data_IF_289311833773
#
_entry.id   IF_289311833773
#
_cell.length_a   1.000
_cell.length_b   1.000
_cell.length_c   1.000
_cell.angle_alpha   90.00
_cell.angle_beta   90.00
_cell.angle_gamma   90.00
#
_symmetry.space_group_name_H-M   'P 1'
#
loop_
_entity.id
_entity.type
_entity.pdbx_description
1 polymer ?
#
# COMPACT_ATOMS: atom_id res chain seq x y z
N UNK A 1 -9.83 -21.27 11.11
CA UNK A 1 -9.04 -19.98 11.21
C UNK A 1 -8.79 -19.96 9.59
N UNK A 2 -9.61 -19.70 8.17
CA UNK A 2 -8.91 -19.52 7.25
C UNK A 2 -7.79 -17.66 6.49
N UNK A 3 -7.10 -17.72 5.72
CA UNK A 3 -6.62 -16.72 5.16
C UNK A 3 -7.56 -15.94 4.14
N UNK A 4 -8.31 -14.91 4.39
CA UNK A 4 -9.49 -14.63 3.49
C UNK A 4 -8.52 -12.93 2.61
N UNK A 5 -8.13 -13.64 1.63
CA UNK A 5 -7.87 -12.41 0.23
C UNK A 5 -9.02 -11.44 -0.02
N UNK A 6 -8.36 -10.32 0.36
CA UNK A 6 -9.82 -9.12 -0.37
C UNK A 6 -8.86 -8.11 -0.87
N UNK A 7 -9.13 -7.80 -2.73
CA UNK A 7 -8.40 -6.46 -2.98
C UNK A 7 -9.16 -5.28 -2.10
N UNK A 8 -8.03 -4.65 -2.47
CA UNK A 8 -7.62 -3.26 -1.29
C UNK A 8 -7.43 -1.79 -2.42
N UNK A 9 -8.38 -1.08 -2.68
CA UNK A 9 -7.72 0.13 -2.96
C UNK A 9 -6.60 1.50 -1.58
N UNK A 10 -5.89 2.07 -2.57
CA UNK A 10 -5.37 3.08 -1.38
C UNK A 10 -6.24 3.60 -0.29
N UNK A 11 -7.29 4.06 -1.08
CA UNK A 11 -8.51 4.79 -0.14
C UNK A 11 -9.56 4.12 0.79
N UNK A 12 -8.84 2.78 0.57
CA UNK A 12 -10.35 1.69 1.38
C UNK A 12 -9.35 1.62 2.69
N UNK A 13 -7.79 1.92 2.13
CA UNK A 13 -6.95 1.41 3.95
C UNK A 13 -6.76 2.09 4.14
N UNK A 14 -6.43 3.58 3.57
CA UNK A 14 -5.88 4.74 4.49
C UNK A 14 -7.16 5.64 4.84
N UNK A 15 -8.15 5.95 4.23
CA UNK A 15 -9.19 6.93 3.96
C UNK A 15 -9.59 6.74 5.47
N UNK A 16 -10.29 5.48 5.79
CA UNK A 16 -11.40 5.24 6.76
C UNK A 16 -10.95 4.01 7.98
N UNK A 17 -10.13 3.28 7.80
CA UNK A 17 -9.83 1.76 8.50
C UNK A 17 -8.91 2.87 9.48
N UNK A 18 -8.92 2.12 11.07
CA UNK A 18 -8.15 2.22 12.26
C UNK A 18 -7.62 1.16 12.19
N UNK A 19 -5.94 0.99 11.92
CA UNK A 19 -5.59 0.02 12.55
C UNK A 19 -4.60 0.09 13.41
N UNK A 20 -4.35 -0.94 14.06
CA UNK A 20 -4.12 -1.22 15.37
C UNK A 20 -2.71 -2.11 15.41
N UNK A 21 -1.10 -2.15 16.09
CA UNK A 21 -0.23 -2.86 15.85
C UNK A 21 0.04 -3.28 17.61
N UNK A 22 0.17 -4.94 17.52
CA UNK A 22 0.19 -5.22 18.95
C UNK A 22 1.21 -5.60 18.88
N UNK A 23 2.12 -5.72 20.71
CA UNK A 23 2.78 -5.77 21.66
C UNK A 23 4.05 -6.30 20.39
N UNK A 24 4.04 -7.33 19.78
CA UNK A 24 4.75 -8.37 19.59
C UNK A 24 5.43 -7.89 18.44
N UNK A 25 4.54 -7.08 17.57
CA UNK A 25 5.26 -6.47 16.55
C UNK A 25 6.54 -5.17 16.65
N UNK A 26 7.36 -5.56 15.73
CA UNK A 26 9.00 -4.67 15.67
C UNK A 26 8.67 -3.53 15.54
N UNK A 27 9.22 -2.50 16.13
CA UNK A 27 9.56 -1.05 15.45
C UNK A 27 9.59 -0.75 14.20
N UNK A 28 9.34 0.24 13.60
CA UNK A 28 10.18 0.78 12.23
C UNK A 28 11.37 0.88 11.57
N UNK A 29 11.64 -0.34 11.12
CA UNK A 29 13.23 -0.35 10.89
C UNK A 29 13.39 -0.12 9.41
N UNK A 30 12.77 -0.10 8.43
CA UNK A 30 12.74 0.32 7.35
C UNK A 30 13.68 1.68 7.17
N UNK A 31 14.97 2.20 6.31
CA UNK A 31 15.66 3.15 5.81
C UNK A 31 15.29 3.50 4.63
N UNK A 32 16.15 4.29 4.18
CA UNK A 32 16.01 5.30 3.06
C UNK A 32 16.29 4.38 2.06
N UNK A 33 17.60 2.91 1.90
CA UNK A 33 16.97 2.39 0.42
C UNK A 33 16.27 2.09 0.72
N UNK A 34 15.11 1.14 1.60
CA UNK A 34 14.43 0.28 1.51
C UNK A 34 12.78 0.95 1.07
N UNK A 35 12.78 2.53 1.23
CA UNK A 35 11.97 3.47 0.99
C UNK A 35 12.12 4.22 -1.00
N UNK A 36 13.54 3.95 -1.08
CA UNK A 36 13.56 4.35 -2.63
C UNK A 36 13.22 3.24 -2.94
N UNK A 37 13.65 2.23 -3.33
CA UNK A 37 13.31 0.43 -3.18
C UNK A 37 11.59 0.54 -3.86
N UNK A 38 10.87 1.18 -2.85
CA UNK A 38 9.80 1.03 -2.98
C UNK A 38 9.23 2.42 -3.78
N UNK A 39 9.93 3.18 -3.89
CA UNK A 39 9.33 4.46 -4.95
C UNK A 39 10.01 4.01 -6.34
N UNK A 40 11.44 3.34 -6.51
CA UNK A 40 11.56 3.21 -7.81
C UNK A 40 10.29 1.81 -8.37
N UNK A 41 9.75 1.04 -7.60
CA UNK A 41 9.07 0.34 -8.31
C UNK A 41 7.75 0.89 -8.77
N UNK A 42 7.52 1.97 -8.24
CA UNK A 42 6.07 2.57 -8.31
C UNK A 42 6.50 3.37 -9.53
N UNK A 43 7.54 4.23 -9.47
CA UNK A 43 8.02 4.99 -10.31
C UNK A 43 8.45 4.23 -11.82
N UNK A 44 8.72 3.11 -11.84
CA UNK A 44 8.94 2.40 -12.58
C UNK A 44 7.88 1.77 -13.65
N UNK A 45 6.67 1.68 -12.87
CA UNK A 45 5.68 1.74 -13.69
C UNK A 45 4.73 2.62 -13.95
N UNK A 46 4.86 4.06 -13.62
CA UNK A 46 4.40 5.37 -14.09
C UNK A 46 5.03 5.52 -15.09
N UNK A 47 6.63 5.44 -14.98
CA UNK A 47 7.55 5.72 -16.53
C UNK A 47 6.91 5.12 -17.59
N UNK A 48 6.89 3.89 -17.56
CA UNK A 48 6.00 3.18 -18.51
C UNK A 48 4.49 3.75 -19.25
N UNK A 49 4.11 4.32 -18.62
CA UNK A 49 2.48 4.98 -18.98
C UNK A 49 2.64 6.18 -19.05
N UNK A 50 3.31 7.04 -18.38
CA UNK A 50 3.79 8.53 -18.14
C UNK A 50 4.35 9.02 -19.59
N UNK A 51 3.14 10.55 -20.28
CA UNK A 51 3.62 10.97 -21.33
C UNK A 51 3.61 12.29 -21.07
N UNK A 52 4.96 13.41 -20.86
CA UNK A 52 5.14 14.48 -20.51
C UNK A 52 4.02 15.62 -21.67
N UNK A 53 3.66 15.33 -22.82
CA UNK A 53 2.93 16.05 -24.07
C UNK A 53 1.18 15.80 -23.65
N UNK A 54 0.85 14.90 -22.65
CA UNK A 54 -0.65 14.64 -22.31
C UNK A 54 -0.46 15.48 -21.06
N UNK A 55 -2.15 16.22 -21.44
CA UNK A 55 -2.56 17.06 -20.19
C UNK A 55 -2.86 15.60 -18.76
N UNK A 56 -2.79 16.36 -17.71
CA UNK A 56 -3.00 15.85 -16.70
C UNK A 56 -4.27 15.96 -16.08
N UNK A 57 -5.42 15.07 -16.32
CA UNK A 57 -7.15 15.37 -16.29
C UNK A 57 -7.42 13.24 -16.20
N UNK A 58 -8.31 13.48 -15.57
CA UNK A 58 -8.93 12.45 -14.78
C UNK A 58 -9.09 11.13 -16.05
N UNK A 59 -9.29 11.55 -17.24
CA UNK A 59 -9.59 10.59 -18.53
C UNK A 59 -8.50 10.04 -18.69
N UNK A 60 -7.39 10.86 -18.75
CA UNK A 60 -6.12 10.61 -19.04
C UNK A 60 -5.47 9.44 -18.02
N UNK A 61 -5.24 10.11 -16.67
CA UNK A 61 -5.32 8.96 -15.36
C UNK A 61 -6.06 7.81 -15.38
N UNK A 62 -7.27 7.65 -15.92
CA UNK A 62 -8.10 6.22 -15.90
C UNK A 62 -7.40 5.21 -16.52
N UNK A 63 -6.45 5.67 -17.68
CA UNK A 63 -6.15 4.89 -18.82
C UNK A 63 -4.84 4.05 -18.34
N UNK A 64 -4.74 5.05 -16.92
CA UNK A 64 -2.76 4.34 -16.44
C UNK A 64 -3.37 2.55 -15.78
N UNK A 65 -2.80 1.68 -15.63
CA UNK A 65 -2.56 0.06 -15.41
C UNK A 65 -2.56 0.33 -13.76
N UNK A 66 -2.97 -0.97 -13.27
CA UNK A 66 -3.05 -1.12 -11.78
C UNK A 66 -2.17 -1.12 -11.12
N UNK A 67 -1.62 -0.21 -10.00
CA UNK A 67 -0.65 -1.00 -9.48
C UNK A 67 -0.56 -1.43 -8.00
N UNK A 68 0.19 -2.68 -7.93
CA UNK A 68 0.35 -3.40 -7.35
C UNK A 68 1.46 -3.36 -6.36
N UNK A 69 0.58 -2.98 -4.81
CA UNK A 69 1.40 -2.41 -3.64
C UNK A 69 1.64 -3.33 -2.56
N UNK A 70 1.98 -4.70 -3.08
CA UNK A 70 1.96 -5.95 -1.87
C UNK A 70 1.02 -6.45 -0.90
N UNK A 71 0.66 -7.90 -0.84
CA UNK A 71 -0.21 -7.95 0.30
C UNK A 71 0.49 -7.31 1.60
N UNK A 72 -0.82 -7.32 2.80
CA UNK A 72 -0.76 -7.14 3.90
C UNK A 72 -1.35 -8.00 4.65
N UNK A 73 -1.28 -8.25 6.01
CA UNK A 73 -2.26 -9.17 6.50
C UNK A 73 -2.53 -8.97 7.89
N UNK A 74 -4.28 -8.89 8.05
CA UNK A 74 -4.73 -8.17 9.12
C UNK A 74 -5.42 -9.23 10.16
N UNK A 75 -5.70 -8.68 11.30
CA UNK A 75 -6.40 -9.60 12.24
C UNK A 75 -7.64 -9.04 12.81
N UNK A 76 -8.68 -9.85 12.53
CA UNK A 76 -10.13 -8.68 13.23
C UNK A 76 -10.28 -9.58 14.74
N UNK A 77 -9.68 -8.44 15.59
CA UNK A 77 -9.82 -8.66 17.24
C UNK A 77 -10.59 -8.19 17.97
N UNK A 78 -11.83 -8.06 18.81
CA UNK A 78 -12.70 -7.55 19.63
C UNK A 78 -12.71 -5.50 18.82
N UNK A 79 -13.35 -6.19 17.80
CA UNK A 79 -13.62 -5.05 17.00
C UNK A 79 -12.53 -4.11 16.35
N UNK A 80 -11.63 -4.44 16.25
CA UNK A 80 -10.15 -3.68 16.17
C UNK A 80 -9.08 -4.53 14.76
N UNK A 81 -8.78 -3.56 14.05
CA UNK A 81 -8.21 -4.37 12.77
C UNK A 81 -6.68 -4.36 13.26
N UNK A 82 -5.85 -5.33 13.48
CA UNK A 82 -4.55 -5.50 14.13
C UNK A 82 -3.78 -5.50 12.29
N UNK A 83 -2.71 -5.08 12.10
CA UNK A 83 -1.59 -5.20 11.44
C UNK A 83 -0.63 -6.54 11.82
N UNK A 84 -0.96 -7.37 11.30
CA UNK A 84 -0.30 -8.84 11.47
C UNK A 84 1.18 -8.93 10.41
N UNK A 85 1.00 -8.64 8.81
CA UNK A 85 2.23 -8.53 8.49
C UNK A 85 1.95 -6.99 7.36
N UNK A 86 2.92 -6.53 7.00
CA UNK A 86 3.45 -5.74 6.28
C UNK A 86 3.24 -4.35 6.68
N UNK A 87 3.42 -4.13 8.19
CA UNK A 87 4.18 -2.78 8.95
C UNK A 87 4.68 -1.72 8.51
N UNK A 88 5.98 -2.64 8.00
CA UNK A 88 6.83 -1.30 7.60
C UNK A 88 6.73 -0.38 6.66
N UNK A 89 5.82 -1.18 5.46
CA UNK A 89 5.54 -0.76 3.79
C UNK A 89 4.07 -0.14 4.42
N UNK A 90 2.94 -0.22 5.28
CA UNK A 90 1.92 0.45 5.86
C UNK A 90 2.78 1.85 6.36
N UNK A 91 3.29 1.77 6.97
CA UNK A 91 4.00 3.02 8.12
C UNK A 91 4.59 3.93 6.96
N UNK A 92 5.29 3.35 5.90
CA UNK A 92 6.28 4.40 5.15
C UNK A 92 5.27 5.35 3.87
#
# INVERSE_FOLDING_TARGET
MSVNPKPQTIDSVFGNTKYYIDFYQREYKWKKLHVESLLDDIFYKFEGEYNPNVDVNTDNISRFGWYYLNTYVTNQYSGKMFIVDGQQRFTT
#
